data_IF_463472165396
#
_entry.id   IF_463472165396
#
_cell.length_a   1.000
_cell.length_b   1.000
_cell.length_c   1.000
_cell.angle_alpha   90.00
_cell.angle_beta   90.00
_cell.angle_gamma   90.00
#
_symmetry.space_group_name_H-M   'P 1'
#
loop_
_entity.id
_entity.type
_entity.pdbx_description
1 polymer ?
#
# COMPACT_ATOMS: atom_id res chain seq x y z
N UNK A 1 -33.28 62.19 1.44
CA UNK A 1 -32.89 61.47 0.31
C UNK A 1 -31.66 61.00 0.34
N UNK A 2 -30.28 61.68 1.05
CA UNK A 2 -29.16 61.34 1.38
C UNK A 2 -28.91 60.20 2.20
N UNK A 3 -29.61 60.37 3.52
CA UNK A 3 -29.40 58.96 4.21
C UNK A 3 -29.74 57.74 3.93
N UNK A 4 -31.38 57.65 3.11
CA UNK A 4 -31.30 56.61 2.58
C UNK A 4 -30.88 55.51 1.29
N UNK A 5 -29.80 56.61 1.00
CA UNK A 5 -29.23 56.37 -0.21
C UNK A 5 -27.57 55.85 0.57
N UNK A 6 -27.20 56.50 1.84
CA UNK A 6 -26.44 55.77 2.14
C UNK A 6 -26.90 53.76 3.17
N UNK A 7 -27.92 54.35 3.71
CA UNK A 7 -28.44 52.95 4.23
C UNK A 7 -28.58 51.90 3.58
N UNK A 8 -28.83 52.28 2.34
CA UNK A 8 -29.14 51.12 1.36
C UNK A 8 -27.55 50.27 0.77
N UNK A 9 -27.11 51.59 0.19
CA UNK A 9 -25.40 51.04 0.12
C UNK A 9 -24.49 50.19 1.27
N UNK A 10 -24.79 50.61 2.14
CA UNK A 10 -24.26 49.86 3.76
C UNK A 10 -24.85 48.53 3.37
N UNK A 11 -26.24 48.32 3.23
CA UNK A 11 -26.99 47.07 3.26
C UNK A 11 -26.54 46.35 2.24
N UNK A 12 -26.09 46.64 0.73
CA UNK A 12 -25.87 45.72 0.16
C UNK A 12 -24.02 45.25 0.33
N UNK A 13 -23.62 46.26 0.80
CA UNK A 13 -22.05 46.01 0.60
C UNK A 13 -21.90 45.17 1.95
N UNK A 14 -22.57 44.91 2.92
CA UNK A 14 -22.77 44.08 3.65
C UNK A 14 -22.98 42.13 3.19
N UNK A 15 -23.88 42.13 2.28
CA UNK A 15 -25.05 40.94 1.79
C UNK A 15 -23.72 40.78 0.99
N UNK A 16 -23.03 41.87 -0.34
CA UNK A 16 -21.60 41.04 -1.40
C UNK A 16 -20.82 40.29 -0.02
N UNK A 17 -20.42 41.34 1.20
CA UNK A 17 -19.21 41.03 2.27
C UNK A 17 -19.71 39.50 2.36
N UNK A 18 -20.89 39.09 2.85
CA UNK A 18 -21.79 37.68 3.64
C UNK A 18 -21.58 36.97 2.39
N UNK A 19 -21.73 37.32 1.55
CA UNK A 19 -21.62 36.09 0.22
C UNK A 19 -20.42 35.85 -0.25
N UNK A 20 -19.84 36.81 -0.17
CA UNK A 20 -18.11 36.18 -0.83
C UNK A 20 -17.72 35.62 0.20
N UNK A 21 -17.92 36.21 1.60
CA UNK A 21 -17.52 35.22 2.62
C UNK A 21 -17.83 33.70 2.34
N UNK A 22 -18.69 33.59 2.64
CA UNK A 22 -20.14 32.33 2.92
C UNK A 22 -19.05 31.37 1.59
N UNK A 23 -19.09 31.75 0.58
CA UNK A 23 -18.67 30.72 -0.79
C UNK A 23 -17.52 31.18 -1.25
N UNK A 24 -16.75 31.11 -0.74
CA UNK A 24 -15.06 31.70 -1.07
C UNK A 24 -14.20 31.64 0.02
N UNK A 25 -14.31 32.66 0.87
CA UNK A 25 -13.26 32.69 1.72
C UNK A 25 -13.45 31.46 3.11
N UNK A 26 -14.53 30.75 3.19
CA UNK A 26 -15.06 29.72 4.36
C UNK A 26 -14.77 28.27 3.95
N UNK A 27 -14.39 28.40 2.46
CA UNK A 27 -15.12 26.98 2.21
C UNK A 27 -12.78 26.81 1.57
N UNK A 28 -11.87 28.01 0.96
CA UNK A 28 -10.60 28.19 1.62
C UNK A 28 -10.30 27.94 2.73
N UNK A 29 -10.51 28.77 3.57
CA UNK A 29 -9.99 28.09 4.99
C UNK A 29 -10.25 26.61 5.73
N UNK A 30 -11.11 25.67 5.71
CA UNK A 30 -11.49 24.78 5.29
C UNK A 30 -10.72 23.46 4.80
N UNK A 31 -10.47 23.99 3.59
CA UNK A 31 -9.06 23.28 2.55
C UNK A 31 -7.72 23.54 3.34
N UNK A 32 -7.52 24.76 3.36
CA UNK A 32 -6.16 24.85 4.56
C UNK A 32 -6.28 24.09 5.97
N UNK A 33 -7.05 23.61 6.65
CA UNK A 33 -7.54 23.41 7.78
C UNK A 33 -6.92 21.58 7.27
N UNK A 34 -8.02 21.49 6.50
CA UNK A 34 -7.85 19.85 5.86
C UNK A 34 -6.04 19.37 5.35
N UNK A 35 -5.55 20.51 4.95
CA UNK A 35 -4.81 20.24 4.49
C UNK A 35 -3.48 20.33 5.35
N UNK A 36 -3.38 20.70 6.30
CA UNK A 36 -2.74 20.90 7.83
C UNK A 36 -3.25 19.51 8.62
N UNK A 37 -4.20 19.10 8.80
CA UNK A 37 -4.50 17.77 8.94
C UNK A 37 -3.87 16.47 8.31
N UNK A 38 -4.08 16.88 6.71
CA UNK A 38 -3.20 15.95 6.20
C UNK A 38 -1.61 15.95 6.09
N UNK A 39 -1.06 17.05 6.37
CA UNK A 39 0.47 17.07 6.46
C UNK A 39 1.00 16.46 8.31
N UNK A 40 0.13 16.34 8.89
CA UNK A 40 0.12 15.12 10.51
C UNK A 40 -0.27 14.06 9.78
N UNK A 41 -0.35 13.80 8.77
CA UNK A 41 -0.75 11.93 8.33
C UNK A 41 -2.21 11.80 8.57
N UNK A 42 -3.24 12.89 8.94
CA UNK A 42 -4.45 12.41 8.97
C UNK A 42 -5.26 12.33 7.58
N UNK A 43 -5.06 11.17 7.20
CA UNK A 43 -5.41 11.09 5.34
C UNK A 43 -7.14 10.71 5.14
N UNK A 44 -7.81 10.82 6.38
CA UNK A 44 -9.40 10.40 6.61
C UNK A 44 -10.22 11.96 6.58
N UNK A 45 -9.83 13.44 6.69
CA UNK A 45 -10.02 14.15 6.38
C UNK A 45 -10.70 14.59 5.30
N UNK A 46 -11.94 15.16 5.09
CA UNK A 46 -12.55 15.19 4.07
C UNK A 46 -13.06 16.63 4.02
N UNK A 47 -13.22 17.55 2.60
CA UNK A 47 -13.49 19.02 2.51
C UNK A 47 -15.44 18.53 2.19
N UNK A 48 -15.75 19.47 2.58
CA UNK A 48 -17.41 19.45 2.38
C UNK A 48 -17.01 20.25 1.15
N UNK A 49 -17.71 19.49 -0.04
CA UNK A 49 -18.18 20.04 -1.24
C UNK A 49 -19.69 20.78 -1.99
N UNK A 50 -19.86 22.07 -1.23
CA UNK A 50 -21.09 23.13 -1.48
C UNK A 50 -21.10 23.86 -2.59
N UNK A 51 -20.60 23.96 -3.30
CA UNK A 51 -20.35 24.75 -5.01
C UNK A 51 -20.01 24.14 -5.95
N UNK A 52 -21.17 24.06 -6.88
CA UNK A 52 -20.30 23.99 -8.54
C UNK A 52 -19.18 24.44 -9.09
N UNK A 53 -18.55 25.69 -8.65
CA UNK A 53 -17.51 26.15 -9.02
C UNK A 53 -16.48 26.10 -9.23
N UNK A 54 -15.06 26.33 -9.68
CA UNK A 54 -14.21 26.27 -9.50
C UNK A 54 -13.51 25.92 -8.22
N UNK A 55 -14.09 26.51 -6.86
CA UNK A 55 -13.79 25.63 -5.70
C UNK A 55 -14.68 24.69 -5.18
N UNK A 56 -15.59 24.71 -5.48
CA UNK A 56 -16.61 23.14 -5.67
C UNK A 56 -15.52 21.89 -6.38
N UNK A 57 -14.79 22.48 -7.35
CA UNK A 57 -14.38 21.89 -8.24
C UNK A 57 -13.03 20.97 -7.86
N UNK A 58 -12.33 22.29 -6.79
CA UNK A 58 -10.72 22.23 -5.98
C UNK A 58 -10.95 21.30 -5.05
N UNK A 59 -12.10 21.22 -4.55
CA UNK A 59 -12.89 20.68 -3.20
C UNK A 59 -12.74 19.11 -3.43
N UNK A 60 -13.41 18.85 -4.61
CA UNK A 60 -13.47 17.37 -4.84
C UNK A 60 -12.43 16.98 -5.31
N UNK A 61 -11.19 17.02 -6.26
CA UNK A 61 -9.63 17.11 -6.64
C UNK A 61 -8.98 17.09 -5.16
N UNK A 62 -9.10 17.88 -3.85
CA UNK A 62 -8.21 17.54 -2.80
C UNK A 62 -8.92 16.06 -2.29
N UNK A 63 -10.38 16.40 -2.07
CA UNK A 63 -10.97 14.87 -1.71
C UNK A 63 -10.37 13.71 -2.51
N UNK A 64 -10.55 13.60 -3.78
CA UNK A 64 -9.93 12.35 -4.47
C UNK A 64 -8.28 12.12 -4.57
N UNK A 65 -7.66 13.09 -4.26
CA UNK A 65 -6.11 12.98 -3.72
C UNK A 65 -6.09 12.82 -2.44
N UNK A 66 -6.83 13.33 -0.84
CA UNK A 66 -6.78 12.54 -0.10
C UNK A 66 -6.94 11.50 0.27
N UNK A 67 -8.43 10.52 -0.71
CA UNK A 67 -8.18 9.22 -0.94
C UNK A 67 -7.33 8.59 -1.68
N UNK A 68 -7.04 9.10 -2.31
CA UNK A 68 -5.72 7.59 -2.99
C UNK A 68 -4.52 7.85 -2.10
N UNK A 69 -4.53 9.32 -1.08
CA UNK A 69 -3.43 8.87 -0.56
C UNK A 69 -3.70 7.93 0.86
N UNK A 70 -5.15 7.79 1.25
CA UNK A 70 -5.32 6.98 2.18
C UNK A 70 -5.35 5.77 2.20
N UNK A 71 -5.74 5.11 0.88
CA UNK A 71 -5.83 4.03 0.34
C UNK A 71 -4.32 3.38 0.04
N UNK A 72 -3.47 4.41 -0.19
CA UNK A 72 -1.60 3.64 -0.36
C UNK A 72 -0.86 3.55 0.91
N UNK A 73 -1.62 4.62 1.78
CA UNK A 73 -1.21 3.97 3.37
C UNK A 73 -1.74 3.04 4.02
N UNK A 74 -3.03 2.52 3.77
CA UNK A 74 -3.84 1.21 3.95
C UNK A 74 -3.25 0.44 3.64
N UNK A 75 -2.93 0.61 1.89
CA UNK A 75 -1.89 -0.63 1.77
C UNK A 75 -0.67 -1.27 2.43
N UNK A 76 0.15 -0.27 2.60
CA UNK A 76 1.67 0.26 2.77
C UNK A 76 1.37 -0.46 4.24
N UNK A 77 0.72 -0.15 4.91
CA UNK A 77 0.33 -0.81 6.53
C UNK A 77 0.05 -2.42 6.59
N UNK A 78 -0.91 -2.61 5.77
CA UNK A 78 -1.37 -4.31 5.71
C UNK A 78 -0.08 -4.68 4.89
N UNK A 79 0.27 -4.38 4.08
CA UNK A 79 2.04 -5.30 3.48
C UNK A 79 3.18 -5.52 4.67
N UNK A 80 3.04 -4.32 5.91
CA UNK A 80 4.42 -4.49 6.66
C UNK A 80 4.27 -5.47 7.77
N UNK A 81 2.22 -5.22 7.80
CA UNK A 81 1.92 -6.43 8.93
C UNK A 81 1.72 -7.57 7.97
N UNK A 82 1.38 -7.95 6.89
CA UNK A 82 1.81 -9.68 6.08
C UNK A 82 3.01 -9.87 5.92
N UNK A 83 3.62 -8.99 5.84
CA UNK A 83 5.76 -9.51 6.06
C UNK A 83 6.01 -9.84 7.46
N UNK A 84 5.74 -9.27 7.87
CA UNK A 84 5.98 -9.03 9.54
C UNK A 84 5.70 -10.28 10.34
N UNK A 85 4.23 -10.56 9.61
CA UNK A 85 3.40 -11.74 10.05
C UNK A 85 4.39 -13.15 8.73
N UNK A 86 3.95 -13.19 8.00
CA UNK A 86 5.20 -14.07 7.18
C UNK A 86 6.37 -14.71 7.59
N UNK A 87 7.45 -13.86 8.15
CA UNK A 87 8.74 -13.65 8.36
C UNK A 87 8.43 -14.69 9.92
N UNK A 88 7.56 -13.80 10.76
CA UNK A 88 7.85 -14.61 12.35
C UNK A 88 7.40 -16.01 12.29
N UNK A 89 6.44 -16.31 11.46
CA UNK A 89 6.56 -18.07 11.28
C UNK A 89 7.61 -18.98 11.24
N UNK A 90 8.48 -18.61 10.27
CA UNK A 90 9.68 -19.33 9.91
C UNK A 90 10.63 -19.66 10.80
N UNK A 91 10.87 -17.78 11.47
CA UNK A 91 12.03 -17.86 12.45
C UNK A 91 11.63 -18.43 13.62
N UNK A 92 10.39 -18.21 14.03
CA UNK A 92 10.12 -18.94 15.34
C UNK A 92 10.30 -20.03 15.52
N UNK A 93 10.27 -21.32 14.23
CA UNK A 93 10.50 -23.02 13.52
C UNK A 93 11.94 -22.69 13.61
N UNK A 94 12.49 -21.73 13.18
CA UNK A 94 14.01 -21.91 13.24
C UNK A 94 14.98 -21.61 14.24
N UNK A 95 14.12 -20.87 14.92
CA UNK A 95 15.27 -20.52 16.48
C UNK A 95 14.23 -22.01 17.48
N UNK A 96 13.27 -21.95 17.02
CA UNK A 96 12.53 -23.52 18.23
C UNK A 96 13.00 -24.94 17.66
N UNK A 97 13.70 -24.76 17.08
CA UNK A 97 14.44 -26.00 16.46
C UNK A 97 15.75 -25.95 16.65
N UNK A 98 16.75 -24.69 16.52
CA UNK A 98 17.91 -24.44 16.71
C UNK A 98 18.31 -24.80 18.63
N UNK A 99 17.12 -23.98 19.78
CA UNK A 99 17.27 -24.05 20.76
C UNK A 99 16.97 -25.24 21.50
N UNK A 100 16.25 -26.19 21.08
CA UNK A 100 15.99 -27.80 21.16
C UNK A 100 17.07 -28.98 20.86
N UNK A 101 17.71 -27.95 20.17
CA UNK A 101 19.23 -28.84 19.68
C UNK A 101 20.01 -28.61 20.79
N UNK A 102 20.28 -27.42 20.81
CA UNK A 102 21.41 -26.54 22.11
C UNK A 102 20.87 -27.47 23.48
N UNK A 103 19.86 -27.33 23.56
CA UNK A 103 19.11 -27.70 24.91
C UNK A 103 19.74 -28.89 25.54
N UNK A 104 19.40 -29.83 24.53
CA UNK A 104 19.35 -31.42 24.10
C UNK A 104 17.88 -31.88 24.20
N UNK A 105 16.92 -31.09 24.37
CA UNK A 105 15.34 -31.51 24.12
C UNK A 105 14.83 -32.15 22.83
N UNK A 106 15.80 -32.40 21.76
CA UNK A 106 15.92 -32.91 20.57
C UNK A 106 17.14 -33.68 20.89
N UNK A 107 16.88 -34.81 20.62
CA UNK A 107 18.23 -36.48 20.14
C UNK A 107 18.65 -36.20 19.77
N UNK A 108 20.02 -36.72 19.66
CA UNK A 108 20.64 -36.44 18.54
C UNK A 108 20.38 -37.08 17.03
N UNK A 109 19.62 -37.97 17.43
CA UNK A 109 19.70 -39.33 16.30
C UNK A 109 18.52 -38.31 15.29
N UNK A 110 17.90 -37.37 15.92
CA UNK A 110 17.05 -36.34 15.08
C UNK A 110 17.81 -35.14 14.56
N UNK A 111 18.61 -35.22 15.12
CA UNK A 111 19.58 -33.79 14.67
C UNK A 111 19.35 -33.26 13.04
N UNK A 112 19.74 -33.95 12.34
CA UNK A 112 19.55 -34.42 10.65
C UNK A 112 18.36 -33.98 10.27
N UNK A 113 17.17 -34.69 10.92
CA UNK A 113 15.65 -34.27 10.38
C UNK A 113 15.70 -33.00 10.95
N UNK A 114 16.00 -32.44 11.96
CA UNK A 114 15.33 -30.81 12.41
C UNK A 114 16.51 -29.82 11.37
N UNK A 115 16.90 -30.29 11.24
CA UNK A 115 18.22 -29.15 10.54
C UNK A 115 18.16 -29.27 9.15
N UNK A 116 16.95 -30.13 8.42
CA UNK A 116 16.82 -30.30 7.21
C UNK A 116 15.58 -29.00 7.07
N UNK A 117 14.92 -29.32 8.31
CA UNK A 117 13.36 -28.15 8.01
C UNK A 117 13.67 -27.02 8.44
N UNK A 118 15.04 -26.42 9.20
CA UNK A 118 15.63 -25.29 9.07
C UNK A 118 16.40 -24.50 8.07
N UNK A 119 17.06 -25.82 7.65
CA UNK A 119 17.96 -25.31 5.94
C UNK A 119 16.44 -24.72 4.87
N UNK A 120 15.62 -25.62 4.71
CA UNK A 120 14.04 -25.49 4.42
C UNK A 120 13.32 -24.12 4.27
N UNK A 121 13.19 -23.92 5.81
CA UNK A 121 12.96 -22.58 6.22
C UNK A 121 13.56 -21.59 5.84
N UNK A 122 15.17 -21.46 5.90
CA UNK A 122 15.86 -20.57 5.86
C UNK A 122 15.73 -20.01 4.23
N UNK A 123 15.75 -21.39 3.39
CA UNK A 123 15.66 -21.16 2.10
C UNK A 123 14.27 -20.62 1.36
N UNK A 124 13.34 -20.94 2.25
CA UNK A 124 11.99 -20.16 2.30
C UNK A 124 12.28 -18.53 2.44
N UNK A 125 13.03 -18.13 3.74
CA UNK A 125 13.26 -16.73 3.90
C UNK A 125 13.74 -16.17 2.83
N UNK A 126 14.65 -16.96 2.27
CA UNK A 126 15.48 -16.12 1.04
C UNK A 126 15.05 -15.80 0.09
N UNK A 127 13.73 -16.71 -0.22
CA UNK A 127 12.88 -16.41 -1.76
C UNK A 127 12.06 -15.08 -1.50
N UNK A 128 11.63 -15.15 -0.06
CA UNK A 128 10.30 -13.95 0.41
C UNK A 128 11.19 -12.72 0.17
N UNK A 129 12.40 -12.68 0.94
CA UNK A 129 12.89 -11.42 0.91
C UNK A 129 13.48 -11.42 -0.54
N UNK A 130 13.77 -12.05 -1.18
CA UNK A 130 14.16 -11.49 -2.88
C UNK A 130 12.84 -10.90 -3.66
N UNK A 131 11.61 -11.97 -3.27
CA UNK A 131 10.80 -11.45 -4.10
C UNK A 131 10.16 -10.01 -3.84
N UNK A 132 9.80 -9.48 -2.21
CA UNK A 132 10.04 -8.49 -2.10
C UNK A 132 10.72 -7.20 -2.45
N UNK A 133 12.14 -7.20 -2.69
CA UNK A 133 13.06 -6.83 -3.13
C UNK A 133 12.49 -6.52 -4.26
N UNK A 134 12.32 -7.51 -5.51
CA UNK A 134 12.15 -6.88 -6.77
C UNK A 134 11.06 -6.67 -6.99
N UNK A 135 9.63 -6.86 -6.31
CA UNK A 135 8.81 -5.91 -6.06
C UNK A 135 8.93 -4.35 -5.48
N UNK A 136 9.54 -3.96 -4.68
CA UNK A 136 9.94 -2.71 -4.19
C UNK A 136 10.94 -2.02 -5.59
N UNK A 137 11.64 -2.85 -6.29
CA UNK A 137 12.28 -2.01 -7.46
C UNK A 137 11.24 -2.14 -8.73
N UNK A 138 10.62 -2.81 -8.95
CA UNK A 138 8.93 -2.48 -9.80
C UNK A 138 8.15 -0.85 -9.60
N UNK A 139 7.85 -1.20 -7.96
CA UNK A 139 7.08 -0.40 -7.98
C UNK A 139 8.15 1.69 -7.40
N UNK A 140 9.71 1.39 -7.40
CA UNK A 140 9.94 2.54 -7.64
C UNK A 140 10.35 2.47 -9.10
N UNK A 141 9.72 1.57 -10.24
CA UNK A 141 10.37 2.09 -11.96
C UNK A 141 11.52 1.45 -12.03
N UNK A 142 12.37 0.95 -11.21
CA UNK A 142 13.54 0.84 -11.37
C UNK A 142 13.93 -0.75 -12.37
N UNK A 143 12.89 -1.74 -12.33
CA UNK A 143 13.05 -2.58 -13.34
C UNK A 143 12.99 -2.18 -14.75
N UNK A 144 14.22 -2.18 -15.56
CA UNK A 144 14.34 -2.34 -16.68
C UNK A 144 14.19 -3.55 -17.70
N UNK A 145 13.06 -3.61 -18.22
CA UNK A 145 12.38 -4.45 -19.50
C UNK A 145 13.58 -4.40 -20.47
N UNK A 146 13.90 -5.90 -20.76
CA UNK A 146 14.70 -5.94 -21.79
C UNK A 146 13.93 -6.66 -22.73
N UNK A 147 12.83 -5.96 -23.77
CA UNK A 147 12.24 -7.03 -24.84
C UNK A 147 13.23 -7.87 -25.54
N UNK A 148 12.71 -9.24 -25.66
CA UNK A 148 13.16 -10.14 -26.67
C UNK A 148 12.09 -10.88 -27.29
N UNK A 149 12.73 -11.41 -28.53
CA UNK A 149 11.49 -12.03 -29.26
C UNK A 149 11.88 -13.94 -28.59
N UNK A 150 11.07 -14.36 -28.60
CA UNK A 150 10.92 -15.59 -27.41
C UNK A 150 10.10 -17.01 -28.55
N UNK A 151 10.44 -18.31 -28.16
CA UNK A 151 9.35 -19.04 -29.27
C UNK A 151 8.84 -19.69 -27.19
N UNK A 152 7.41 -19.28 -27.78
CA UNK A 152 6.11 -19.32 -26.55
C UNK A 152 6.39 -20.63 -26.50
N UNK A 153 6.28 -21.75 -27.56
CA UNK A 153 6.11 -23.13 -27.56
C UNK A 153 7.19 -23.80 -26.74
N UNK A 154 8.63 -22.99 -26.67
CA UNK A 154 9.40 -23.75 -26.65
C UNK A 154 9.65 -23.52 -24.94
N UNK A 155 8.77 -22.32 -24.57
CA UNK A 155 9.06 -22.05 -22.66
C UNK A 155 7.86 -22.77 -22.02
N UNK A 156 6.88 -22.95 -23.34
CA UNK A 156 5.51 -23.50 -22.41
C UNK A 156 6.24 -25.29 -22.34
N UNK A 157 6.46 -25.69 -22.88
CA UNK A 157 7.50 -26.84 -22.67
C UNK A 157 8.35 -27.28 -21.59
N UNK A 158 9.24 -26.09 -21.48
CA UNK A 158 10.65 -26.17 -20.60
C UNK A 158 9.62 -25.81 -19.24
N UNK A 159 9.05 -25.01 -18.88
CA UNK A 159 7.73 -25.44 -17.91
C UNK A 159 7.17 -26.98 -17.42
N UNK A 160 6.79 -27.46 -18.77
CA UNK A 160 5.65 -28.51 -17.84
C UNK A 160 6.91 -29.70 -17.83
N UNK A 161 8.24 -30.07 -18.46
CA UNK A 161 9.58 -30.45 -18.33
C UNK A 161 9.57 -30.42 -16.46
N UNK A 162 9.86 -28.94 -16.45
CA UNK A 162 10.44 -28.56 -15.09
C UNK A 162 9.58 -29.19 -13.79
N UNK A 163 8.03 -29.65 -13.87
CA UNK A 163 7.07 -30.52 -13.18
C UNK A 163 7.13 -32.01 -13.82
N UNK A 164 7.91 -32.57 -14.21
CA UNK A 164 7.96 -33.66 -14.99
C UNK A 164 7.61 -34.89 -14.01
N UNK A 165 9.19 -34.96 -12.67
CA UNK A 165 8.65 -35.28 -11.35
C UNK A 165 7.73 -35.44 -10.60
N UNK A 166 6.85 -34.14 -10.63
CA UNK A 166 6.08 -34.02 -9.81
C UNK A 166 4.18 -34.30 -10.91
N UNK A 167 4.02 -34.64 -11.62
CA UNK A 167 3.17 -35.05 -12.86
C UNK A 167 3.25 -36.58 -12.56
N UNK A 168 4.12 -36.93 -12.94
CA UNK A 168 4.54 -38.67 -12.81
C UNK A 168 4.23 -39.12 -10.88
N UNK A 169 4.54 -38.42 -10.07
CA UNK A 169 4.18 -38.62 -8.92
C UNK A 169 2.66 -38.75 -8.37
N UNK A 170 2.59 -37.68 -9.01
CA UNK A 170 0.73 -37.64 -8.86
C UNK A 170 -0.12 -38.44 -9.49
N UNK A 171 0.29 -39.24 -11.13
CA UNK A 171 -0.28 -39.69 -12.17
C UNK A 171 -1.21 -38.77 -12.95
N UNK A 172 -1.04 -37.54 -12.97
CA UNK A 172 -1.27 -36.60 -13.58
C UNK A 172 -1.47 -36.50 -15.11
N UNK A 173 -2.73 -36.92 -15.75
CA UNK A 173 -2.48 -37.22 -17.50
C UNK A 173 -2.79 -35.57 -17.77
N UNK A 174 -1.85 -35.20 -19.23
CA UNK A 174 -1.63 -33.64 -19.30
C UNK A 174 -1.39 -34.08 -21.20
#
# INVERSE_FOLDING_TARGET
>A
MFLLSSLTMVVIAFIVIYFVTARMVKPLRDMLAATQSFSRGDYTVRVQVNSSDEIGQLANEFNYMAEALARNEAMNRSFVANVSHELKTPMTTIGGFVDGILDGTIPKEKHHQYLAIVSGEVKRLSRMVRSMLDLAKIEAGEMKLNPAEFDLNNIVCQVIFSFEQAIESKNLDI
#
